data_IF_182978523603
#
_entry.id   IF_182978523603
#
_cell.length_a   1.000
_cell.length_b   1.000
_cell.length_c   1.000
_cell.angle_alpha   90.00
_cell.angle_beta   90.00
_cell.angle_gamma   90.00
#
_symmetry.space_group_name_H-M   'P 1'
#
loop_
_entity.id
_entity.type
_entity.pdbx_description
1 polymer ?
#
# COMPACT_ATOMS: atom_id res chain seq x y z
N UNK A 1 38.97 -4.81 7.41
CA UNK A 1 38.41 -3.88 6.43
C UNK A 1 38.55 -4.13 5.43
N UNK A 2 38.70 -4.01 4.17
CA UNK A 2 39.13 -3.72 2.97
C UNK A 2 39.12 -2.41 2.56
N UNK A 3 40.19 -1.71 2.21
CA UNK A 3 40.25 -0.19 1.28
C UNK A 3 39.80 -0.30 0.19
N UNK A 4 38.75 0.60 0.07
CA UNK A 4 38.06 0.81 -0.99
C UNK A 4 38.73 1.63 -2.30
N UNK A 5 39.58 1.73 -1.88
CA UNK A 5 40.68 2.57 -3.04
C UNK A 5 41.22 1.30 -3.47
N UNK A 6 42.20 0.38 -3.39
CA UNK A 6 43.29 -0.38 -3.43
C UNK A 6 42.75 -2.14 -2.94
N UNK A 7 41.80 -2.34 -2.03
CA UNK A 7 41.20 -3.45 -2.04
C UNK A 7 41.85 -4.43 -0.88
N UNK A 8 42.89 -3.41 -0.20
CA UNK A 8 43.91 -4.15 0.74
C UNK A 8 43.30 -4.45 2.09
N UNK A 9 43.68 -5.43 3.02
CA UNK A 9 43.19 -5.62 4.07
C UNK A 9 43.80 -4.81 5.12
N UNK A 10 42.78 -3.74 5.85
CA UNK A 10 43.44 -2.93 7.00
C UNK A 10 43.05 -3.64 8.31
N UNK A 11 44.03 -3.30 8.69
CA UNK A 11 43.72 -4.08 10.27
C UNK A 11 43.39 -3.40 11.22
N UNK A 12 42.72 -3.64 12.46
CA UNK A 12 41.60 -3.25 13.55
C UNK A 12 42.81 -2.24 13.75
N UNK A 13 42.27 -0.78 13.84
CA UNK A 13 43.13 0.88 14.56
C UNK A 13 43.15 1.58 14.00
N UNK A 14 44.15 1.13 12.82
CA UNK A 14 44.86 1.85 11.89
C UNK A 14 43.68 3.05 11.06
N UNK A 15 43.69 4.04 10.99
CA UNK A 15 42.73 4.98 10.33
C UNK A 15 43.32 5.50 9.03
N UNK A 16 44.58 4.66 8.42
CA UNK A 16 45.23 4.59 6.86
C UNK A 16 45.19 3.53 6.36
N UNK A 17 45.36 3.53 5.12
CA UNK A 17 45.48 2.18 4.31
C UNK A 17 46.83 2.25 4.28
N UNK A 18 47.83 1.10 4.59
CA UNK A 18 49.20 0.88 4.77
C UNK A 18 49.31 1.01 3.11
N UNK A 19 49.11 0.16 2.16
CA UNK A 19 49.73 0.10 0.78
C UNK A 19 49.19 1.40 -0.20
N UNK A 20 48.40 2.27 -0.04
CA UNK A 20 47.60 3.42 -0.77
C UNK A 20 47.77 4.76 0.39
N UNK A 21 47.88 4.53 1.14
CA UNK A 21 47.60 5.82 2.22
C UNK A 21 46.57 6.79 2.40
N UNK A 22 45.48 5.40 1.64
CA UNK A 22 44.21 6.28 1.31
C UNK A 22 43.60 6.48 2.98
N UNK A 23 43.26 7.98 3.63
CA UNK A 23 42.45 7.81 4.67
C UNK A 23 40.78 6.97 4.64
N UNK A 24 41.22 5.92 5.58
CA UNK A 24 39.81 5.37 5.60
C UNK A 24 38.68 6.09 6.66
N UNK A 25 37.86 6.70 6.05
CA UNK A 25 36.79 7.78 7.04
C UNK A 25 36.00 6.60 7.16
N UNK A 26 37.01 6.52 8.65
CA UNK A 26 35.68 5.75 9.94
C UNK A 26 34.24 6.37 9.74
N UNK A 27 33.69 5.53 8.81
CA UNK A 27 32.04 5.58 8.91
C UNK A 27 31.70 6.07 10.29
N UNK A 28 31.62 7.35 10.53
CA UNK A 28 31.26 7.88 12.43
C UNK A 28 29.82 6.97 12.23
N UNK A 29 29.51 5.74 13.33
CA UNK A 29 28.70 4.97 13.79
C UNK A 29 27.79 6.45 13.96
N UNK A 30 26.56 6.23 12.25
CA UNK A 30 25.58 7.35 12.91
C UNK A 30 24.86 7.28 13.80
N UNK A 31 24.82 8.55 14.54
CA UNK A 31 24.17 8.59 15.95
C UNK A 31 22.88 7.27 15.82
N UNK A 32 22.94 6.79 17.09
CA UNK A 32 22.13 5.70 17.09
C UNK A 32 20.87 5.85 16.87
N UNK A 33 19.87 6.14 15.99
CA UNK A 33 18.45 6.73 15.45
C UNK A 33 18.01 5.57 16.06
N UNK A 34 16.94 6.95 16.90
CA UNK A 34 16.39 6.20 18.44
C UNK A 34 15.42 4.78 17.71
N UNK A 35 15.36 3.59 18.43
CA UNK A 35 15.29 2.74 18.62
C UNK A 35 13.72 1.80 18.48
N UNK A 36 12.97 2.44 17.97
CA UNK A 36 11.40 2.32 17.51
C UNK A 36 10.83 1.76 16.37
N UNK A 37 12.13 1.70 15.27
CA UNK A 37 11.89 0.91 14.28
C UNK A 37 11.48 -0.56 14.33
N UNK A 38 10.05 -1.23 14.98
CA UNK A 38 9.54 -2.66 14.97
C UNK A 38 8.85 -3.47 13.56
N UNK A 39 8.55 -4.46 13.55
CA UNK A 39 8.39 -5.22 12.34
C UNK A 39 7.02 -5.61 12.96
N UNK A 40 5.91 -5.32 11.72
CA UNK A 40 4.75 -5.94 11.88
C UNK A 40 4.51 -7.33 11.88
N UNK A 41 3.96 -7.85 12.57
CA UNK A 41 3.40 -8.66 12.90
C UNK A 41 2.29 -9.96 11.20
N UNK A 42 2.11 -9.14 10.92
CA UNK A 42 0.92 -9.35 9.63
C UNK A 42 1.20 -9.06 8.58
N UNK A 43 1.87 -8.19 8.49
CA UNK A 43 2.72 -7.92 6.97
C UNK A 43 4.15 -7.56 6.85
N UNK A 44 4.74 -7.77 7.85
CA UNK A 44 6.27 -7.69 7.94
C UNK A 44 6.83 -6.25 7.56
N UNK A 45 5.87 -4.98 7.85
CA UNK A 45 6.35 -3.78 6.97
C UNK A 45 7.29 -2.93 8.39
N UNK A 46 8.55 -2.61 8.25
CA UNK A 46 9.59 -1.73 9.41
C UNK A 46 8.82 -0.50 9.31
N UNK A 47 8.07 -0.29 10.23
CA UNK A 47 8.52 1.73 10.30
C UNK A 47 8.64 1.80 11.84
N UNK A 48 8.04 2.98 12.33
CA UNK A 48 7.82 3.57 13.72
C UNK A 48 5.91 3.72 13.21
N UNK A 49 5.44 2.71 14.63
CA UNK A 49 3.92 2.96 14.75
C UNK A 49 3.91 3.96 14.63
N UNK A 50 2.21 4.09 13.52
CA UNK A 50 1.53 5.51 13.65
C UNK A 50 0.76 5.96 14.29
N UNK A 51 0.13 6.97 15.14
CA UNK A 51 -0.74 6.93 16.05
C UNK A 51 -2.45 7.10 15.17
N UNK A 52 -3.01 6.26 16.26
CA UNK A 52 -4.40 5.56 15.78
C UNK A 52 -5.07 6.37 14.89
N UNK A 53 -5.25 7.23 15.35
CA UNK A 53 -6.11 8.50 14.96
C UNK A 53 -5.77 9.53 13.40
N UNK A 54 -4.52 9.11 13.06
CA UNK A 54 -3.80 9.59 12.14
C UNK A 54 -4.63 9.18 10.82
N UNK A 55 -5.06 7.73 10.92
CA UNK A 55 -6.07 7.04 9.42
C UNK A 55 -6.98 7.77 9.44
N UNK A 56 -7.55 8.32 8.36
CA UNK A 56 -8.72 8.85 7.73
C UNK A 56 -9.84 7.76 8.39
N UNK A 57 -10.20 6.48 8.35
CA UNK A 57 -11.04 5.75 8.57
C UNK A 57 -11.29 5.97 10.51
N UNK A 58 -10.13 5.77 10.87
CA UNK A 58 -10.29 5.94 12.22
C UNK A 58 -10.76 7.45 13.20
N UNK A 59 -10.55 8.28 12.40
CA UNK A 59 -11.18 9.64 12.66
C UNK A 59 -12.56 9.63 12.36
N UNK A 60 -12.82 9.46 11.20
CA UNK A 60 -14.34 9.58 10.57
C UNK A 60 -15.15 8.46 11.76
N UNK A 61 -14.16 7.55 12.08
CA UNK A 61 -15.38 6.37 13.38
C UNK A 61 -15.66 7.09 14.98
N UNK A 62 -14.23 8.42 14.90
CA UNK A 62 -14.06 9.30 16.23
C UNK A 62 -15.18 10.10 15.69
N UNK A 63 -15.31 10.60 14.84
CA UNK A 63 -16.81 12.04 14.57
C UNK A 63 -17.74 11.54 14.47
N UNK A 64 -18.11 9.92 13.90
CA UNK A 64 -19.27 9.57 13.50
C UNK A 64 -20.43 8.84 15.39
N UNK A 65 -19.40 8.49 16.02
CA UNK A 65 -19.09 7.94 17.50
C UNK A 65 -19.68 9.77 17.84
N UNK A 66 -18.97 10.55 17.98
CA UNK A 66 -19.45 11.62 18.28
C UNK A 66 -20.77 12.53 18.28
N UNK A 67 -20.78 12.66 16.83
CA UNK A 67 -22.52 13.26 16.45
C UNK A 67 -23.02 12.23 17.07
N UNK A 68 -23.24 11.16 16.94
CA UNK A 68 -24.44 10.14 17.30
C UNK A 68 -25.01 10.00 18.55
N UNK A 69 -23.70 10.44 19.43
CA UNK A 69 -23.84 10.33 20.97
C UNK A 69 -23.26 11.86 21.39
N UNK A 70 -23.57 12.67 21.34
CA UNK A 70 -23.80 13.89 21.42
C UNK A 70 -22.49 14.45 22.08
N UNK A 71 -21.53 13.90 21.26
CA UNK A 71 -19.83 14.11 21.25
C UNK A 71 -19.49 12.97 23.01
N UNK A 72 -20.03 12.58 23.31
CA UNK A 72 -19.89 11.15 25.03
C UNK A 72 -19.04 10.18 24.29
N UNK A 73 -20.14 9.55 23.76
CA UNK A 73 -18.98 8.55 23.10
C UNK A 73 -17.80 8.82 22.05
N UNK A 74 -17.40 9.85 21.46
CA UNK A 74 -16.40 10.16 20.60
C UNK A 74 -15.22 10.47 21.61
N UNK A 75 -15.82 10.94 22.76
CA UNK A 75 -14.56 11.55 23.66
C UNK A 75 -14.34 10.17 24.44
N UNK A 76 -15.20 8.62 24.71
CA UNK A 76 -14.88 8.24 25.66
C UNK A 76 -13.80 7.29 24.57
N UNK A 77 -14.10 7.43 23.35
CA UNK A 77 -13.63 6.07 22.28
C UNK A 77 -12.34 7.22 22.30
N UNK A 78 -12.02 8.52 21.88
CA UNK A 78 -11.23 9.42 21.76
C UNK A 78 -10.02 8.46 23.05
N UNK A 79 -10.04 8.58 24.42
CA UNK A 79 -9.57 8.44 25.61
C UNK A 79 -8.96 7.37 25.48
N UNK A 80 -9.65 6.24 25.04
CA UNK A 80 -9.38 4.80 25.17
C UNK A 80 -8.39 4.19 23.94
N UNK A 81 -8.40 5.25 22.72
CA UNK A 81 -7.64 4.90 21.88
C UNK A 81 -6.55 5.88 21.37
N UNK A 82 -6.45 6.61 21.92
CA UNK A 82 -5.25 7.95 21.83
C UNK A 82 -3.84 7.76 21.70
N UNK A 83 -3.62 6.77 22.93
CA UNK A 83 -2.20 5.84 23.39
C UNK A 83 -1.59 4.66 22.25
N UNK A 84 -3.16 4.44 21.22
CA UNK A 84 -2.83 3.29 20.30
C UNK A 84 -2.05 3.86 18.67
N UNK A 85 -1.12 2.78 19.20
CA UNK A 85 -0.63 2.84 17.73
C UNK A 85 -0.93 1.88 17.03
N UNK A 86 -1.03 1.80 15.50
CA UNK A 86 -1.09 0.92 14.28
C UNK A 86 -0.03 0.87 13.41
N UNK A 87 0.24 -0.28 12.38
CA UNK A 87 0.77 -0.66 11.02
C UNK A 87 0.13 0.62 10.30
N UNK A 88 1.01 1.48 9.93
CA UNK A 88 0.66 2.23 8.76
C UNK A 88 -0.04 1.85 7.25
N UNK A 89 0.55 0.41 7.11
CA UNK A 89 0.03 -0.62 5.74
C UNK A 89 -0.98 -1.23 6.44
N UNK A 90 -1.40 -2.13 7.09
CA UNK A 90 -1.79 -3.24 7.38
C UNK A 90 -3.36 -2.63 8.68
N UNK A 91 -2.96 -1.89 9.28
CA UNK A 91 -3.83 -1.23 10.05
C UNK A 91 -4.10 -2.50 11.77
N UNK A 92 -3.02 -3.17 11.53
CA UNK A 92 -2.94 -4.04 13.07
C UNK A 92 -2.31 -3.01 13.99
N UNK A 93 -2.60 -2.93 15.16
CA UNK A 93 -2.55 -2.54 16.54
C UNK A 93 -1.17 -3.01 17.12
N UNK A 94 -0.38 -2.03 17.42
CA UNK A 94 1.49 -2.29 17.45
C UNK A 94 1.53 -3.14 18.70
N UNK A 95 0.28 -3.62 19.40
CA UNK A 95 0.52 -4.39 20.75
C UNK A 95 1.27 -5.11 20.51
N UNK A 96 0.75 -5.82 19.33
CA UNK A 96 1.46 -7.43 19.09
C UNK A 96 2.99 -7.02 18.28
N UNK A 97 3.72 -5.78 18.02
CA UNK A 97 4.83 -5.65 17.11
C UNK A 97 6.15 -6.60 17.50
N UNK A 98 6.73 -7.10 16.90
CA UNK A 98 7.75 -8.08 17.34
C UNK A 98 9.27 -6.75 17.37
N UNK A 99 9.92 -6.69 18.53
CA UNK A 99 11.13 -6.09 18.06
C UNK A 99 12.43 -6.81 17.49
N UNK A 100 12.80 -6.20 16.42
CA UNK A 100 13.80 -6.82 15.33
C UNK A 100 14.93 -6.98 16.24
N UNK A 101 15.33 -8.29 16.99
CA UNK A 101 16.14 -8.63 17.66
C UNK A 101 16.58 -8.78 19.18
N UNK A 102 15.26 -8.92 20.04
CA UNK A 102 15.13 -9.85 20.61
C UNK A 102 15.08 -11.12 21.21
N UNK A 103 16.32 -11.55 21.30
CA UNK A 103 16.30 -13.28 21.36
C UNK A 103 15.67 -13.82 22.75
N UNK A 104 15.06 -13.42 23.61
CA UNK A 104 13.79 -14.01 24.16
C UNK A 104 12.65 -14.33 23.74
N UNK A 105 12.36 -14.41 23.24
CA UNK A 105 10.82 -14.54 22.34
C UNK A 105 10.48 -15.85 22.07
N UNK A 106 11.59 -16.62 22.33
CA UNK A 106 11.79 -17.96 21.21
C UNK A 106 11.28 -19.27 22.43
N UNK A 107 9.89 -19.48 22.25
CA UNK A 107 9.50 -20.96 23.00
C UNK A 107 9.58 -21.20 21.80
N UNK A 108 10.81 -22.88 21.74
CA UNK A 108 10.68 -23.68 20.79
C UNK A 108 9.95 -24.56 20.22
N UNK A 109 9.79 -24.39 18.94
CA UNK A 109 8.50 -24.91 17.94
C UNK A 109 8.44 -25.23 17.30
N UNK A 110 9.40 -24.91 16.22
CA UNK A 110 9.10 -24.86 14.68
C UNK A 110 10.58 -24.56 14.33
N UNK A 111 11.48 -25.62 14.40
CA UNK A 111 13.03 -25.66 13.08
C UNK A 111 12.30 -25.43 11.92
N UNK A 112 12.97 -24.44 11.13
CA UNK A 112 13.06 -24.48 9.65
C UNK A 112 13.79 -22.81 9.77
N UNK A 113 15.33 -22.90 9.65
CA UNK A 113 15.87 -21.72 8.94
C UNK A 113 15.93 -21.60 8.05
N UNK A 114 14.62 -20.24 7.22
CA UNK A 114 15.11 -19.74 5.86
C UNK A 114 16.14 -18.55 5.63
N UNK A 115 17.17 -18.89 5.07
CA UNK A 115 17.79 -17.46 4.52
C UNK A 115 16.93 -16.33 4.21
N UNK A 116 17.03 -15.57 4.74
CA UNK A 116 16.60 -14.12 4.10
C UNK A 116 17.40 -13.24 3.46
N UNK A 117 17.12 -13.47 2.47
CA UNK A 117 17.92 -12.72 1.24
C UNK A 117 17.39 -11.23 1.13
N UNK A 118 18.49 -10.91 1.60
CA UNK A 118 17.93 -9.10 1.50
C UNK A 118 17.73 -8.60 0.22
N UNK A 119 16.14 -7.92 0.53
CA UNK A 119 15.55 -7.58 -0.36
C UNK A 119 16.91 -5.82 -0.97
N UNK A 120 16.86 -5.98 -1.96
CA UNK A 120 17.60 -5.05 -2.46
C UNK A 120 16.47 -3.99 -2.83
N UNK A 121 16.38 -2.59 -2.67
CA UNK A 121 16.17 -1.63 -3.37
C UNK A 121 15.48 -1.71 -4.55
N UNK A 122 14.58 -1.90 -5.30
CA UNK A 122 14.14 -2.17 -6.68
C UNK A 122 14.38 -0.94 -7.71
N UNK A 123 14.33 -1.36 -8.59
CA UNK A 123 14.81 -0.30 -9.93
C UNK A 123 13.89 0.98 -9.83
N UNK A 124 14.95 2.51 -10.10
CA UNK A 124 14.34 3.66 -10.57
C UNK A 124 12.90 4.03 -11.04
N UNK A 125 11.77 4.58 -10.52
CA UNK A 125 10.55 4.62 -11.07
C UNK A 125 10.67 4.72 -12.29
N UNK A 126 10.45 4.54 -13.47
CA UNK A 126 9.75 5.07 -14.53
C UNK A 126 8.90 6.14 -14.56
N UNK A 127 9.00 7.04 -15.74
CA UNK A 127 8.05 8.51 -16.14
C UNK A 127 6.47 8.13 -15.68
N UNK A 128 6.02 7.87 -14.80
CA UNK A 128 4.95 6.96 -14.46
C UNK A 128 4.25 8.50 -14.74
N UNK A 129 3.08 9.24 -15.13
CA UNK A 129 1.71 10.27 -15.24
C UNK A 129 1.61 9.90 -14.08
N UNK A 130 1.36 11.28 -13.90
CA UNK A 130 0.95 11.44 -12.53
C UNK A 130 -0.28 10.97 -12.12
N UNK A 131 -0.77 9.75 -10.95
CA UNK A 131 -2.13 9.27 -11.08
C UNK A 131 -3.08 10.50 -10.37
N UNK A 132 -4.58 10.31 -11.24
CA UNK A 132 -5.29 11.47 -10.96
C UNK A 132 -5.45 11.81 -9.36
N UNK A 133 -5.82 12.63 -8.78
CA UNK A 133 -5.87 12.97 -7.48
C UNK A 133 -7.10 12.15 -6.72
N UNK A 134 -6.89 11.54 -5.36
CA UNK A 134 -7.61 11.01 -4.73
C UNK A 134 -9.23 11.16 -4.52
N UNK A 135 -9.67 12.21 -4.59
CA UNK A 135 -11.00 13.07 -4.57
C UNK A 135 -11.14 12.73 -3.15
N UNK A 136 -10.22 12.45 -1.80
CA UNK A 136 -10.61 12.34 -0.59
C UNK A 136 -11.19 13.58 -0.19
N UNK A 137 -10.94 14.41 -0.47
CA UNK A 137 -11.89 16.02 0.26
C UNK A 137 -12.50 16.30 -0.70
N UNK A 138 -13.26 15.88 -1.24
CA UNK A 138 -14.85 15.89 -1.77
C UNK A 138 -15.52 15.02 -1.02
N UNK A 139 -15.18 13.79 -1.32
CA UNK A 139 -16.25 13.09 -0.43
C UNK A 139 -16.53 13.12 1.42
N UNK A 140 -15.15 13.38 1.78
CA UNK A 140 -15.27 14.12 3.27
C UNK A 140 -16.21 15.07 3.54
N UNK A 141 -15.81 16.24 2.44
CA UNK A 141 -16.73 17.21 2.34
C UNK A 141 -17.98 17.53 2.05
N UNK A 142 -18.60 15.94 0.97
CA UNK A 142 -19.86 15.80 0.86
C UNK A 142 -20.74 15.03 2.09
N UNK A 143 -19.77 14.41 2.31
CA UNK A 143 -20.34 13.52 3.48
C UNK A 143 -20.77 14.33 4.89
N UNK A 144 -19.82 15.51 5.33
CA UNK A 144 -20.22 16.23 6.24
C UNK A 144 -21.78 17.45 5.85
N UNK A 145 -21.40 17.70 4.58
CA UNK A 145 -22.54 18.49 4.35
C UNK A 145 -23.93 17.61 4.08
N UNK A 146 -24.38 16.26 4.17
CA UNK A 146 -25.05 15.59 4.62
C UNK A 146 -25.59 15.78 5.89
N UNK A 147 -24.81 15.06 6.64
CA UNK A 147 -24.53 15.15 8.11
C UNK A 147 -25.06 16.33 8.66
N UNK A 148 -24.56 17.76 7.72
CA UNK A 148 -24.79 18.89 7.90
C UNK A 148 -26.75 19.02 7.81
N UNK A 149 -27.23 18.63 6.95
CA UNK A 149 -28.00 18.93 6.50
C UNK A 149 -29.39 17.90 7.35
N UNK A 150 -29.03 16.41 7.48
CA UNK A 150 -29.85 16.00 8.62
C UNK A 150 -29.75 16.51 9.59
N UNK A 151 -28.98 17.55 10.27
CA UNK A 151 -28.78 17.90 11.48
C UNK A 151 -29.88 19.34 12.05
N UNK A 152 -30.02 19.87 10.67
CA UNK A 152 -30.16 21.28 10.40
C UNK A 152 -32.24 20.55 10.56
N UNK A 153 -32.70 19.66 9.52
CA UNK A 153 -33.71 19.38 9.71
C UNK A 153 -34.02 18.84 10.44
N UNK A 154 -33.50 18.15 11.75
CA UNK A 154 -33.84 17.17 12.70
C UNK A 154 -33.61 18.49 13.96
N UNK A 155 -33.48 19.35 13.88
CA UNK A 155 -33.67 20.77 14.99
C UNK A 155 -34.97 21.44 13.97
N UNK A 156 -34.86 21.46 12.93
CA UNK A 156 -36.47 22.16 12.63
C UNK A 156 -37.57 21.51 13.00
N UNK A 157 -37.60 20.70 12.72
CA UNK A 157 -38.65 19.70 13.55
C UNK A 157 -38.95 19.68 14.85
N UNK A 158 -37.76 19.16 15.56
CA UNK A 158 -37.74 19.36 16.93
C UNK A 158 -38.27 21.26 17.15
N UNK A 159 -37.93 21.95 16.98
CA UNK A 159 -37.97 23.44 17.57
C UNK A 159 -38.86 23.92 16.75
N UNK A 160 -39.92 23.09 16.21
CA UNK A 160 -41.41 24.03 15.92
C UNK A 160 -41.11 24.84 14.84
N UNK A 161 -40.29 24.95 13.70
CA UNK A 161 -40.15 25.73 13.30
C UNK A 161 -40.50 26.10 11.62
N UNK A 162 -41.55 26.64 11.37
CA UNK A 162 -41.92 26.80 10.54
C UNK A 162 -41.48 26.92 8.58
N UNK A 163 -40.74 25.80 8.63
CA UNK A 163 -40.62 25.36 7.00
C UNK A 163 -39.01 25.61 6.55
N UNK A 164 -38.58 26.89 6.42
CA UNK A 164 -36.71 27.24 5.88
C UNK A 164 -36.10 26.32 6.77
N UNK A 165 -35.81 26.11 7.66
CA UNK A 165 -34.64 25.04 8.40
C UNK A 165 -35.51 23.70 7.16
N UNK A 166 -36.03 22.74 7.00
CA UNK A 166 -36.60 21.74 6.17
C UNK A 166 -35.68 22.53 4.80
N UNK A 167 -36.18 23.66 4.04
CA UNK A 167 -35.88 23.50 2.43
C UNK A 167 -34.58 23.81 2.49
N UNK A 168 -33.54 24.21 3.26
CA UNK A 168 -32.51 24.33 3.64
C UNK A 168 -31.64 23.36 3.74
N UNK A 169 -31.91 22.87 4.50
CA UNK A 169 -31.12 21.64 4.97
C UNK A 169 -31.50 20.36 3.42
N UNK A 170 -33.08 20.33 3.15
CA UNK A 170 -32.53 19.75 1.39
C UNK A 170 -31.49 19.93 0.63
N UNK A 171 -31.17 21.08 0.15
CA UNK A 171 -30.34 21.92 -0.87
C UNK A 171 -29.24 21.30 -0.06
N UNK A 172 -28.89 21.57 1.05
CA UNK A 172 -27.71 20.99 1.52
C UNK A 172 -27.19 19.95 1.30
N UNK A 173 -28.11 18.78 1.61
CA UNK A 173 -28.23 17.58 1.31
C UNK A 173 -28.27 16.84 0.09
N UNK A 174 -29.23 17.92 -0.81
CA UNK A 174 -28.46 17.42 -1.97
C UNK A 174 -27.18 17.78 -3.08
N UNK A 175 -26.41 18.95 -2.61
CA UNK A 175 -25.08 19.36 -2.82
C UNK A 175 -24.30 18.78 -2.47
N UNK A 176 -24.57 17.75 -0.91
CA UNK A 176 -23.88 16.67 0.14
C UNK A 176 -23.86 15.57 -0.95
N UNK A 177 -24.76 14.87 -1.28
CA UNK A 177 -24.89 13.97 -1.54
C UNK A 177 -23.98 14.20 -3.53
N UNK A 178 -24.17 14.43 -3.93
CA UNK A 178 -23.84 15.07 -5.28
C UNK A 178 -22.28 15.23 -5.17
N UNK A 179 -21.40 15.95 -4.35
CA UNK A 179 -19.88 15.91 -4.36
C UNK A 179 -19.83 14.20 -3.62
N UNK A 180 -19.78 13.94 -2.92
CA UNK A 180 -20.04 12.57 -2.42
C UNK A 180 -19.70 11.33 -3.72
N UNK A 181 -20.61 11.76 -4.66
CA UNK A 181 -21.08 10.72 -5.82
C UNK A 181 -20.03 11.32 -6.72
N UNK A 182 -19.53 12.25 -6.80
CA UNK A 182 -18.59 12.95 -7.58
C UNK A 182 -17.11 12.11 -7.22
N UNK A 183 -16.89 12.48 -6.13
CA UNK A 183 -15.73 12.05 -5.38
C UNK A 183 -15.32 10.63 -5.13
N UNK A 184 -16.69 9.80 -5.13
CA UNK A 184 -16.63 8.22 -5.99
C UNK A 184 -16.62 7.69 -7.04
N UNK A 185 -16.31 8.50 -8.14
CA UNK A 185 -16.63 8.16 -9.29
C UNK A 185 -15.08 8.56 -9.71
N UNK A 186 -14.46 9.81 -8.97
CA UNK A 186 -12.86 9.58 -9.24
C UNK A 186 -12.68 8.47 -8.41
N UNK A 187 -12.18 8.32 -7.34
CA UNK A 187 -11.42 6.65 -7.17
C UNK A 187 -11.64 5.70 -8.04
N UNK A 188 -13.01 5.19 -8.48
CA UNK A 188 -12.71 3.98 -9.29
C UNK A 188 -12.12 4.54 -10.99
N UNK A 189 -12.16 5.78 -11.41
CA UNK A 189 -11.37 6.40 -12.30
C UNK A 189 -9.96 6.03 -12.05
N UNK A 190 -9.37 5.94 -10.80
CA UNK A 190 -7.95 6.13 -10.16
C UNK A 190 -8.04 4.49 -10.23
N UNK A 191 -8.89 3.85 -9.70
CA UNK A 191 -8.78 2.19 -9.56
C UNK A 191 -8.68 1.82 -11.26
N UNK A 192 -9.23 2.19 -11.73
CA UNK A 192 -8.87 2.26 -13.37
C UNK A 192 -7.46 2.09 -13.86
N UNK A 193 -7.40 3.80 -13.67
CA UNK A 193 -6.08 3.91 -14.08
C UNK A 193 -4.59 3.37 -13.59
N UNK A 194 -4.73 2.66 -12.39
CA UNK A 194 -4.04 2.14 -11.78
C UNK A 194 -3.96 0.76 -12.40
N UNK A 195 -4.77 -0.08 -12.18
CA UNK A 195 -5.18 -1.57 -12.94
C UNK A 195 -4.41 -1.61 -14.64
N UNK A 196 -4.61 -0.48 -14.97
CA UNK A 196 -4.14 -0.29 -16.60
C UNK A 196 -2.84 -0.35 -16.32
N UNK A 197 -2.34 0.61 -15.23
CA UNK A 197 -0.57 0.75 -15.30
C UNK A 197 -0.10 -0.71 -14.85
N UNK A 198 -0.80 -1.24 -13.76
CA UNK A 198 -0.06 -2.93 -13.70
C UNK A 198 -0.18 -4.40 -15.03
N UNK A 199 -1.59 -3.54 -15.46
CA UNK A 199 -1.37 -4.56 -16.95
C UNK A 199 -0.54 -4.53 -17.89
N UNK A 200 0.11 -3.34 -18.15
CA UNK A 200 1.13 -2.86 -19.22
C UNK A 200 2.29 -3.43 -19.01
N UNK A 201 2.28 -3.26 -17.69
CA UNK A 201 3.63 -3.74 -16.79
C UNK A 201 3.90 -5.48 -17.09
N UNK A 202 2.46 -6.15 -16.43
CA UNK A 202 2.48 -7.51 -16.46
C UNK A 202 2.47 -7.85 -18.27
N UNK A 203 2.05 -7.49 -19.23
CA UNK A 203 2.61 -7.74 -20.47
C UNK A 203 3.87 -7.04 -20.95
N UNK A 204 4.52 -6.18 -20.28
CA UNK A 204 6.10 -5.92 -21.30
C UNK A 204 6.59 -6.67 -20.33
N UNK A 205 6.56 -7.60 -18.80
CA UNK A 205 6.97 -8.60 -18.42
C UNK A 205 6.54 -9.95 -19.23
N UNK A 206 5.42 -10.51 -19.83
CA UNK A 206 5.14 -11.15 -20.42
C UNK A 206 6.60 -11.10 -21.42
N UNK A 207 6.78 -10.08 -22.21
CA UNK A 207 6.91 -10.22 -23.29
C UNK A 207 8.60 -10.39 -23.54
N UNK A 208 9.08 -9.82 -21.93
CA UNK A 208 10.27 -10.38 -21.49
C UNK A 208 11.02 -11.66 -21.21
N UNK A 209 9.86 -12.14 -20.72
CA UNK A 209 9.52 -13.59 -20.56
C UNK A 209 9.36 -14.78 -21.37
N UNK A 210 9.09 -14.32 -22.68
CA UNK A 210 8.76 -14.75 -23.93
C UNK A 210 7.51 -15.49 -23.80
N UNK A 211 6.42 -15.09 -23.12
CA UNK A 211 5.18 -15.23 -23.13
C UNK A 211 4.28 -16.20 -22.32
N UNK A 212 4.96 -16.31 -21.40
CA UNK A 212 4.62 -17.13 -20.25
C UNK A 212 5.22 -16.43 -19.07
N UNK A 213 4.18 -16.58 -18.45
CA UNK A 213 4.17 -15.71 -16.55
C UNK A 213 3.83 -16.87 -15.66
N UNK A 214 4.23 -17.39 -14.45
CA UNK A 214 3.68 -17.90 -13.15
C UNK A 214 3.63 -16.77 -12.13
N UNK A 215 2.14 -16.65 -11.55
CA UNK A 215 2.03 -15.47 -10.37
C UNK A 215 3.08 -15.41 -9.23
N UNK A 216 3.91 -15.99 -8.98
CA UNK A 216 4.87 -16.13 -8.00
C UNK A 216 6.11 -15.05 -8.64
N UNK A 217 6.49 -15.08 -9.96
CA UNK A 217 7.18 -14.13 -11.07
C UNK A 217 6.68 -12.83 -10.95
N UNK A 218 5.29 -12.74 -11.00
CA UNK A 218 4.89 -11.05 -11.93
C UNK A 218 4.75 -10.57 -10.29
N UNK A 219 4.54 -11.46 -8.92
CA UNK A 219 4.70 -10.86 -7.37
C UNK A 219 5.97 -9.93 -7.09
N UNK A 220 7.05 -11.17 -7.14
CA UNK A 220 8.27 -10.64 -7.58
C UNK A 220 8.70 -9.60 -8.31
N UNK A 221 8.50 -9.39 -9.09
CA UNK A 221 8.82 -8.27 -10.44
C UNK A 221 7.91 -6.88 -10.32
N UNK A 222 6.83 -7.07 -9.58
CA UNK A 222 6.09 -5.89 -9.65
C UNK A 222 5.99 -5.62 -7.95
N UNK A 223 6.37 -6.25 -6.99
CA UNK A 223 6.46 -5.94 -5.78
C UNK A 223 4.67 -5.91 -5.57
N UNK A 224 4.26 -7.12 -5.58
CA UNK A 224 2.95 -7.42 -5.33
C UNK A 224 3.10 -8.38 -4.12
N UNK A 225 1.67 -8.21 -3.34
CA UNK A 225 1.40 -9.47 -2.55
C UNK A 225 1.06 -10.74 -3.24
N UNK A 226 1.33 -12.05 -3.13
CA UNK A 226 0.87 -13.43 -4.36
C UNK A 226 -0.82 -13.01 -4.13
N UNK A 227 -1.67 -12.96 -2.97
CA UNK A 227 -2.59 -12.79 -3.47
C UNK A 227 -3.25 -12.09 -4.42
N UNK A 228 -2.57 -10.27 -4.37
CA UNK A 228 -2.63 -9.26 -5.24
C UNK A 228 -2.40 -9.45 -6.73
N UNK A 229 -1.27 -10.03 -6.98
CA UNK A 229 -0.41 -11.09 -8.23
C UNK A 229 -1.64 -11.62 -9.30
N UNK A 230 -2.17 -12.84 -7.95
CA UNK A 230 -3.03 -13.78 -8.89
C UNK A 230 -4.53 -13.34 -8.76
N UNK A 231 -5.18 -12.05 -8.20
CA UNK A 231 -5.74 -11.58 -8.58
C UNK A 231 -6.09 -10.63 -9.64
N UNK A 232 -4.72 -9.75 -9.95
CA UNK A 232 -4.33 -9.69 -11.47
C UNK A 232 -4.28 -10.39 -12.63
N UNK A 233 -4.06 -11.05 -12.74
CA UNK A 233 -3.65 -12.62 -13.75
C UNK A 233 -5.13 -12.87 -13.68
N UNK A 234 -5.65 -13.66 -12.66
CA UNK A 234 -7.34 -13.92 -13.16
C UNK A 234 -8.08 -12.41 -13.92
N UNK A 235 -8.09 -11.17 -13.45
CA UNK A 235 -8.45 -10.54 -14.28
C UNK A 235 -8.18 -10.19 -15.39
N UNK A 236 -7.13 -10.37 -15.68
CA UNK A 236 -6.83 -10.47 -17.09
C UNK A 236 -6.43 -11.22 -18.14
N UNK A 237 -7.25 -12.70 -17.05
CA UNK A 237 -7.31 -14.02 -18.38
C UNK A 237 -8.92 -13.83 -18.75
N UNK A 238 -9.19 -13.93 -20.22
CA UNK A 238 -10.35 -13.48 -21.01
C UNK A 238 -10.08 -14.74 -21.82
N UNK A 239 -9.37 -16.04 -21.40
CA UNK A 239 -9.45 -16.83 -22.15
C UNK A 239 -8.71 -17.02 -23.42
N UNK A 240 -8.50 -15.77 -24.02
CA UNK A 240 -8.29 -15.28 -25.48
C UNK A 240 -7.02 -14.96 -25.83
N UNK A 241 -6.48 -14.11 -25.02
CA UNK A 241 -5.49 -12.79 -24.69
C UNK A 241 -4.37 -13.32 -24.00
N UNK A 242 -4.73 -13.89 -23.20
CA UNK A 242 -4.35 -14.56 -21.73
C UNK A 242 -5.05 -15.70 -21.39
N UNK A 243 -4.26 -16.65 -21.05
CA UNK A 243 -5.09 -18.28 -20.75
C UNK A 243 -3.95 -19.44 -19.59
N UNK A 244 -4.83 -19.46 -18.66
CA UNK A 244 -4.10 -19.72 -17.67
C UNK A 244 -3.63 -21.73 -17.80
N UNK A 245 -3.14 -22.49 -17.48
CA UNK A 245 -2.87 -23.77 -17.57
C UNK A 245 -2.65 -24.39 -16.54
N UNK A 246 -2.39 -25.23 -15.85
CA UNK A 246 -1.87 -25.86 -15.13
C UNK A 246 -0.87 -27.03 -15.33
N UNK A 247 0.03 -27.09 -15.33
CA UNK A 247 0.60 -28.14 -15.35
C UNK A 247 0.73 -29.41 -14.23
N UNK A 248 1.28 -30.24 -15.00
CA UNK A 248 2.00 -31.74 -14.37
C UNK A 248 1.49 -31.75 -12.71
N UNK A 249 2.76 -30.65 -12.75
CA UNK A 249 3.06 -30.75 -11.25
C UNK A 249 2.37 -29.78 -10.38
N UNK A 250 1.20 -29.13 -10.59
CA UNK A 250 0.32 -28.20 -10.13
C UNK A 250 0.90 -26.91 -9.96
N UNK A 251 1.12 -26.66 -11.08
CA UNK A 251 2.10 -25.26 -11.12
C UNK A 251 1.06 -24.49 -11.81
N UNK A 252 0.22 -23.06 -12.01
CA UNK A 252 -0.35 -22.68 -12.60
C UNK A 252 0.41 -20.98 -13.50
N UNK A 253 0.47 -21.70 -14.95
CA UNK A 253 1.06 -20.70 -15.71
C UNK A 253 -0.07 -19.81 -16.37
N UNK A 254 0.24 -18.56 -16.92
CA UNK A 254 -0.46 -17.68 -17.22
C UNK A 254 0.05 -17.52 -19.31
N UNK A 255 -0.36 -18.01 -20.09
CA UNK A 255 0.24 -17.77 -21.12
C UNK A 255 -0.40 -16.55 -21.97
N UNK A 256 0.82 -16.22 -22.45
CA UNK A 256 -0.06 -15.00 -23.63
C UNK A 256 0.64 -14.90 -25.21
N UNK A 257 -0.77 -15.96 -25.94
CA UNK A 257 -0.50 -16.06 -26.96
C UNK A 257 0.17 -15.04 -27.98
N UNK A 258 -0.86 -14.19 -28.14
CA UNK A 258 0.41 -12.93 -28.93
C UNK A 258 1.72 -12.63 -28.51
N UNK A 259 2.32 -12.90 -28.30
CA UNK A 259 3.77 -12.85 -27.44
C UNK A 259 4.50 -14.24 -27.84
N UNK A 260 3.64 -14.97 -27.64
CA UNK A 260 4.65 -16.53 -28.06
C UNK A 260 4.21 -16.62 -29.49
N UNK A 261 3.34 -15.87 -30.15
CA UNK A 261 3.64 -16.32 -31.48
C UNK A 261 3.24 -15.05 -32.16
N UNK A 262 4.14 -14.00 -31.80
CA UNK A 262 4.54 -13.02 -32.93
C UNK A 262 5.30 -13.18 -34.12
N UNK A 263 5.96 -13.52 -33.75
CA UNK A 263 7.18 -14.11 -35.00
C UNK A 263 6.64 -14.67 -36.52
N UNK A 264 5.33 -15.16 -35.81
CA UNK A 264 4.42 -15.94 -36.90
C UNK A 264 3.41 -15.12 -37.10
N UNK A 265 3.12 -14.05 -36.66
CA UNK A 265 2.34 -12.98 -37.31
C UNK A 265 3.15 -11.66 -37.96
N UNK A 266 3.84 -11.28 -37.56
CA UNK A 266 4.56 -10.55 -38.83
C UNK A 266 5.59 -10.99 -39.73
N UNK A 267 5.50 -12.29 -39.55
CA UNK A 267 6.26 -13.01 -41.42
C UNK A 267 4.98 -12.93 -42.33
N UNK A 268 3.61 -12.90 -41.60
CA UNK A 268 2.23 -12.89 -42.82
C UNK A 268 2.57 -11.56 -43.81
N UNK A 269 3.40 -10.34 -44.23
CA UNK A 269 3.26 -9.00 -44.58
C UNK A 269 3.74 -10.05 -46.55
N UNK A 270 2.63 -9.58 -47.04
CA UNK A 270 2.84 -10.30 -49.11
C UNK A 270 3.41 -8.80 -49.10
N UNK A 271 4.36 -9.54 -49.23
CA UNK A 271 5.79 -9.04 -50.78
C UNK A 271 5.03 -8.49 -51.78
#
# INVERSE_FOLDING_TARGET
>A
MRCSTCGESILAGEDRCPTCGAVVERRRRAPVMKRNVRQCARCGHHSEGVPYFRKTGHLALLVGLSVFTYGVGGLVYYARCRKRQVCPNCGLAWEHSRVPGDPEGWDAGSGVPAPVTSMTPASPPSRDKPLPPSGIGRRVFGAGLGVMATLIITAGIAGGMDGPPIVIGAFLGMGGSGMFLWGWRALQERRQAVLQILNRKVLQLATQRGGVLTVTEVAAELDLSLEAAEKLMIGMDDGFRVRSDISDEGVIYYEFPEVVHQKKLRSGKPA
#
